data_IF_855175923393
#
_entry.id   IF_855175923393
#
_cell.length_a   1.000
_cell.length_b   1.000
_cell.length_c   1.000
_cell.angle_alpha   90.00
_cell.angle_beta   90.00
_cell.angle_gamma   90.00
#
_symmetry.space_group_name_H-M   'P 1'
#
loop_
_entity.id
_entity.type
_entity.pdbx_description
1 polymer ?
#
# COMPACT_ATOMS: atom_id res chain seq x y z
N UNK A 1 4.18 -11.50 8.10
CA UNK A 1 3.23 -10.77 7.97
C UNK A 1 1.89 -11.35 8.18
N UNK A 2 0.71 -11.01 7.57
CA UNK A 2 -0.70 -10.57 7.61
C UNK A 2 -0.50 -10.10 5.87
N UNK A 3 -0.50 -10.88 5.14
CA UNK A 3 -1.16 -10.20 3.47
C UNK A 3 -2.65 -9.31 3.76
N UNK A 4 -3.03 -9.13 2.79
CA UNK A 4 -4.26 -8.23 2.52
C UNK A 4 -5.38 -9.48 2.46
N UNK A 5 -4.93 -10.52 1.71
CA UNK A 5 -5.95 -11.86 1.85
C UNK A 5 -5.19 -12.50 1.17
N UNK A 6 -6.00 -14.07 1.26
CA UNK A 6 -4.95 -15.74 1.18
C UNK A 6 -4.20 -15.28 -0.09
N UNK A 7 -2.93 -15.77 -0.38
CA UNK A 7 -1.90 -16.65 -1.17
C UNK A 7 -2.77 -16.56 -2.47
N UNK A 8 -3.53 -17.42 -2.30
CA UNK A 8 -4.32 -18.51 -3.18
C UNK A 8 -5.34 -17.29 -4.42
N UNK A 9 -5.44 -16.64 -3.90
CA UNK A 9 -5.81 -15.72 -5.05
C UNK A 9 -5.30 -14.57 -5.43
N UNK A 10 -3.98 -14.07 -5.32
CA UNK A 10 -2.76 -13.45 -5.35
C UNK A 10 -2.48 -13.65 -7.12
N UNK A 11 -2.08 -14.79 -7.61
CA UNK A 11 -1.76 -14.22 -9.40
C UNK A 11 -3.07 -13.60 -9.90
N UNK A 12 -4.47 -14.54 -9.54
CA UNK A 12 -5.91 -13.68 -10.09
C UNK A 12 -5.70 -12.65 -9.89
N UNK A 13 -5.61 -11.77 -8.39
CA UNK A 13 -5.84 -10.56 -8.28
C UNK A 13 -4.64 -9.72 -8.84
N UNK A 14 -3.28 -10.09 -9.70
CA UNK A 14 -2.49 -9.51 -10.08
C UNK A 14 -2.97 -9.48 -11.95
N UNK A 15 -3.47 -10.64 -12.35
CA UNK A 15 -3.66 -10.71 -13.34
C UNK A 15 -4.97 -10.05 -13.51
N UNK A 16 -6.18 -9.67 -12.67
CA UNK A 16 -7.48 -9.05 -12.67
C UNK A 16 -6.69 -7.60 -12.93
N UNK A 17 -5.93 -6.89 -12.07
CA UNK A 17 -5.58 -6.05 -11.75
C UNK A 17 -4.52 -5.00 -12.97
N UNK A 18 -3.97 -6.28 -13.63
CA UNK A 18 -2.99 -5.86 -14.43
C UNK A 18 -3.94 -5.28 -16.08
N UNK A 19 -4.84 -6.54 -16.64
CA UNK A 19 -5.97 -5.97 -17.07
C UNK A 19 -6.35 -5.21 -17.15
N UNK A 20 -7.37 -4.38 -16.15
CA UNK A 20 -7.64 -3.51 -15.85
C UNK A 20 -6.86 -2.29 -15.88
N UNK A 21 -5.83 -2.13 -15.62
CA UNK A 21 -5.21 -0.64 -15.92
C UNK A 21 -4.51 -0.92 -16.96
N UNK A 22 -4.33 -1.73 -17.88
CA UNK A 22 -4.06 -1.79 -19.24
C UNK A 22 -5.36 -1.83 -20.08
N UNK A 23 -6.55 -2.10 -20.20
CA UNK A 23 -7.76 -1.97 -20.40
C UNK A 23 -8.32 -0.22 -20.21
N UNK A 24 -7.84 0.26 -19.36
CA UNK A 24 -8.35 1.33 -18.85
C UNK A 24 -7.40 2.78 -19.54
N UNK A 25 -5.88 2.24 -19.48
CA UNK A 25 -5.24 3.43 -20.13
C UNK A 25 -4.82 3.08 -21.81
N UNK A 26 -5.31 1.59 -22.10
CA UNK A 26 -5.33 1.60 -23.71
C UNK A 26 -6.19 2.05 -24.53
N UNK A 27 -7.12 1.01 -23.95
CA UNK A 27 -8.63 0.83 -24.38
C UNK A 27 -9.96 1.96 -24.06
N UNK A 28 -9.79 2.46 -23.31
CA UNK A 28 -10.73 3.74 -23.02
C UNK A 28 -9.85 4.85 -23.13
N UNK A 29 -8.63 4.73 -23.16
CA UNK A 29 -7.75 6.12 -23.21
C UNK A 29 -7.52 7.19 -22.00
N UNK A 30 -7.93 6.63 -21.19
CA UNK A 30 -7.32 7.81 -19.77
C UNK A 30 -5.95 7.92 -19.91
N UNK A 31 -5.83 9.16 -18.88
CA UNK A 31 -4.49 9.33 -18.79
C UNK A 31 -4.03 8.41 -17.44
N UNK A 32 -2.85 8.46 -17.03
CA UNK A 32 -2.62 7.90 -15.81
C UNK A 32 -3.35 8.54 -14.29
N UNK A 33 -3.46 9.79 -14.72
CA UNK A 33 -4.07 10.40 -13.55
C UNK A 33 -5.29 10.65 -13.22
N UNK A 34 -6.11 10.06 -14.40
CA UNK A 34 -7.34 10.22 -14.37
C UNK A 34 -7.91 8.80 -14.01
N UNK A 35 -7.24 7.75 -14.51
CA UNK A 35 -7.37 6.14 -13.97
C UNK A 35 -7.06 6.58 -12.38
N UNK A 36 -5.81 7.25 -12.24
CA UNK A 36 -5.75 7.12 -10.47
C UNK A 36 -6.38 8.02 -9.79
N UNK A 37 -7.76 9.39 -9.98
CA UNK A 37 -8.60 9.61 -9.65
C UNK A 37 -9.57 9.02 -9.42
N UNK A 38 -9.93 8.43 -10.37
CA UNK A 38 -11.17 7.29 -10.80
C UNK A 38 -10.91 6.25 -9.36
N UNK A 39 -9.76 5.52 -9.71
CA UNK A 39 -9.72 4.35 -8.32
C UNK A 39 -9.68 4.89 -6.97
N UNK A 40 -9.42 6.16 -6.78
CA UNK A 40 -9.64 6.60 -5.40
C UNK A 40 -10.76 6.46 -4.64
N UNK A 41 -11.80 6.20 -5.33
CA UNK A 41 -12.79 7.09 -4.63
C UNK A 41 -13.62 5.77 -5.41
N UNK A 42 -13.13 4.53 -6.09
CA UNK A 42 -14.10 3.56 -6.88
C UNK A 42 -14.25 2.23 -4.80
N UNK A 43 -15.67 1.94 -5.06
CA UNK A 43 -15.71 0.97 -4.35
C UNK A 43 -14.74 -0.53 -4.50
N UNK A 44 -14.66 -0.86 -5.69
CA UNK A 44 -14.27 -2.44 -6.00
C UNK A 44 -13.09 -1.99 -5.82
N UNK A 45 -12.26 -1.09 -5.43
CA UNK A 45 -10.63 -0.84 -5.56
C UNK A 45 -10.63 -1.16 -3.71
N UNK A 46 -11.55 -0.39 -3.33
CA UNK A 46 -11.57 -1.06 -1.60
C UNK A 46 -12.22 -2.48 -1.17
N UNK A 47 -13.01 -3.01 -2.41
CA UNK A 47 -13.11 -4.37 -1.84
C UNK A 47 -11.80 -5.15 -2.12
N UNK A 48 -11.40 -4.77 -3.12
CA UNK A 48 -9.82 -5.28 -3.60
C UNK A 48 -8.95 -5.48 -2.86
N UNK A 49 -8.38 -4.02 -1.79
CA UNK A 49 -7.95 -4.28 -0.88
C UNK A 49 -8.04 -5.26 0.34
N UNK A 50 -9.41 -5.06 0.66
CA UNK A 50 -9.89 -6.17 1.32
C UNK A 50 -9.85 -7.33 1.36
N UNK A 51 -9.88 -7.98 -0.12
CA UNK A 51 -9.75 -9.34 -1.15
C UNK A 51 -11.21 -9.61 -1.18
N UNK A 52 -12.02 -8.62 -1.56
CA UNK A 52 -13.38 -9.44 -1.85
C UNK A 52 -13.39 -10.20 -3.16
N UNK A 53 -13.66 -11.81 -3.13
CA UNK A 53 -13.53 -12.75 -4.09
C UNK A 53 -13.87 -12.33 -5.97
N UNK A 54 -15.12 -11.66 -5.27
CA UNK A 54 -15.80 -11.00 -6.54
C UNK A 54 -14.38 -10.21 -7.40
N UNK A 55 -13.89 -8.90 -6.46
CA UNK A 55 -13.20 -8.22 -7.92
C UNK A 55 -11.79 -9.19 -7.73
N UNK A 56 -10.88 -10.01 -6.49
CA UNK A 56 -9.65 -10.45 -7.44
C UNK A 56 -9.54 -11.50 -7.44
N UNK A 57 -10.54 -12.38 -8.15
CA UNK A 57 -10.51 -13.47 -8.45
C UNK A 57 -12.07 -14.29 -9.53
N UNK A 58 -12.80 -13.05 -9.08
CA UNK A 58 -14.55 -13.16 -9.94
C UNK A 58 -14.72 -12.67 -11.07
N UNK A 59 -13.91 -11.38 -11.42
CA UNK A 59 -14.22 -11.00 -12.35
C UNK A 59 -13.31 -10.67 -13.62
N UNK A 60 -12.81 -10.92 -14.62
CA UNK A 60 -12.40 -10.32 -15.57
C UNK A 60 -11.81 -8.82 -15.61
N UNK A 61 -10.51 -8.60 -16.01
CA UNK A 61 -10.42 -7.40 -15.67
C UNK A 61 -10.51 -6.16 -16.18
N UNK A 62 -11.24 -6.34 -17.68
CA UNK A 62 -11.65 -5.53 -18.16
C UNK A 62 -12.85 -5.21 -18.03
N UNK A 63 -13.93 -5.90 -17.20
CA UNK A 63 -15.31 -5.93 -16.20
C UNK A 63 -14.96 -5.20 -15.23
N UNK A 64 -14.14 -5.31 -14.42
CA UNK A 64 -13.22 -4.47 -13.35
C UNK A 64 -13.27 -3.16 -13.66
N UNK A 65 -12.57 -2.69 -15.07
CA UNK A 65 -12.02 -1.35 -15.42
C UNK A 65 -13.47 -0.81 -15.47
N UNK A 66 -14.31 -1.72 -16.49
CA UNK A 66 -15.56 -0.72 -16.83
C UNK A 66 -16.38 -0.88 -16.40
N UNK A 67 -16.47 -1.73 -14.95
CA UNK A 67 -17.46 -1.43 -13.50
C UNK A 67 -16.87 0.23 -13.13
N UNK A 68 -15.29 0.37 -12.48
CA UNK A 68 -14.78 1.86 -11.95
C UNK A 68 -15.57 2.56 -12.46
N UNK A 69 -14.57 2.36 -13.88
CA UNK A 69 -15.10 3.90 -14.87
C UNK A 69 -16.29 4.05 -14.87
N UNK A 70 -17.47 3.22 -15.21
CA UNK A 70 -19.02 3.16 -15.46
C UNK A 70 -19.44 4.38 -13.66
N UNK A 71 -19.21 3.68 -12.12
CA UNK A 71 -19.34 4.16 -11.37
C UNK A 71 -18.56 5.48 -11.29
N UNK A 72 -17.49 6.28 -11.83
CA UNK A 72 -16.83 7.02 -12.04
C UNK A 72 -17.76 8.08 -12.92
N UNK A 73 -19.18 8.00 -13.69
CA UNK A 73 -19.91 8.69 -14.32
C UNK A 73 -19.66 8.57 -16.11
N UNK A 74 -18.73 8.16 -16.48
CA UNK A 74 -17.90 7.58 -17.89
C UNK A 74 -18.84 6.65 -18.28
N UNK A 75 -18.52 7.00 -19.82
CA UNK A 75 -19.25 5.45 -20.85
C UNK A 75 -18.28 4.82 -20.83
N UNK A 76 -17.96 3.28 -20.38
CA UNK A 76 -17.29 2.53 -20.78
C UNK A 76 -16.78 1.77 -22.02
N UNK A 77 -15.68 2.02 -23.00
CA UNK A 77 -15.58 1.32 -23.94
C UNK A 77 -15.67 -0.22 -23.74
N UNK A 78 -16.36 -0.77 -25.22
CA UNK A 78 -16.77 -2.63 -25.31
C UNK A 78 -15.39 -3.33 -24.92
N UNK A 79 -15.66 -4.07 -24.39
CA UNK A 79 -14.91 -5.31 -24.13
C UNK A 79 -13.87 -5.94 -25.13
N UNK A 80 -12.49 -5.75 -25.08
CA UNK A 80 -12.06 -6.65 -26.00
C UNK A 80 -12.34 -8.55 -26.30
N UNK A 81 -12.55 -8.21 -27.41
CA UNK A 81 -12.99 -10.26 -28.15
C UNK A 81 -11.36 -11.48 -27.45
N UNK A 82 -10.52 -10.48 -27.51
CA UNK A 82 -8.72 -11.07 -27.19
C UNK A 82 -8.05 -10.03 -27.28
N UNK A 83 -7.42 -10.20 -25.79
CA UNK A 83 -5.97 -9.87 -25.29
C UNK A 83 -4.74 -10.20 -26.08
N UNK A 84 -3.79 -9.27 -26.63
CA UNK A 84 -2.56 -9.19 -26.79
C UNK A 84 -1.61 -10.42 -25.79
N UNK A 85 -1.41 -10.65 -26.21
CA UNK A 85 -0.52 -12.02 -25.67
C UNK A 85 0.84 -11.16 -24.98
N UNK A 86 1.59 -10.17 -25.60
CA UNK A 86 2.71 -9.42 -24.98
C UNK A 86 1.86 -8.80 -23.98
N UNK A 87 2.41 -8.78 -22.48
CA UNK A 87 2.07 -8.16 -21.21
C UNK A 87 3.00 -6.62 -21.61
N UNK A 88 1.65 -5.38 -21.62
CA UNK A 88 2.22 -3.95 -21.95
C UNK A 88 2.44 -3.98 -20.37
N UNK A 89 3.61 -2.65 -20.56
CA UNK A 89 3.61 -1.89 -19.37
C UNK A 89 2.79 -1.20 -18.55
N UNK A 90 2.01 -1.09 -19.01
CA UNK A 90 0.38 -0.66 -18.38
C UNK A 90 -0.19 -2.15 -17.87
N UNK A 91 0.07 -2.97 -18.33
CA UNK A 91 -0.32 -4.15 -17.28
C UNK A 91 0.44 -4.83 -16.44
N UNK A 92 1.73 -4.52 -16.68
CA UNK A 92 2.89 -5.02 -15.58
C UNK A 92 2.87 -3.91 -14.66
N UNK A 93 2.42 -2.65 -14.88
CA UNK A 93 2.02 -1.83 -13.92
C UNK A 93 0.58 -2.38 -12.84
N UNK A 94 -0.05 -2.20 -13.05
CA UNK A 94 -1.27 -3.19 -12.58
C UNK A 94 -0.54 -4.33 -11.58
N UNK A 95 -0.17 -5.60 -12.60
CA UNK A 95 0.63 -6.98 -11.73
C UNK A 95 1.08 -6.14 -10.81
N UNK A 96 2.07 -5.79 -10.75
CA UNK A 96 3.22 -4.96 -9.24
C UNK A 96 2.52 -4.56 -8.63
N UNK A 97 1.14 -3.28 -9.21
CA UNK A 97 0.11 -2.53 -7.53
C UNK A 97 -0.57 -3.31 -7.08
N UNK A 98 -1.25 -4.70 -7.43
CA UNK A 98 -2.08 -6.15 -6.77
C UNK A 98 -1.05 -6.30 -6.06
N UNK A 99 -0.01 -7.30 -6.64
CA UNK A 99 1.41 -7.35 -5.51
C UNK A 99 1.84 -6.99 -4.42
N UNK A 100 2.47 -5.50 -4.59
CA UNK A 100 2.79 -4.51 -3.45
C UNK A 100 1.33 -4.39 -2.55
N UNK A 101 -0.28 -3.86 -3.02
CA UNK A 101 -0.87 -3.81 -1.91
C UNK A 101 -1.10 -5.07 -1.42
N UNK A 102 -0.97 -6.32 -2.04
CA UNK A 102 -1.25 -7.52 -1.48
C UNK A 102 -0.65 -7.88 -0.06
N UNK A 103 1.22 -7.48 -0.25
CA UNK A 103 2.49 -7.61 0.58
C UNK A 103 2.40 -6.83 1.53
N UNK A 104 1.77 -5.51 1.47
CA UNK A 104 2.69 -4.07 2.19
C UNK A 104 0.84 -3.86 3.22
N UNK A 105 -0.46 -4.83 2.56
CA UNK A 105 -1.77 -4.40 2.87
C UNK A 105 -2.09 -3.02 3.35
N UNK A 106 -1.14 -2.36 2.40
CA UNK A 106 -1.25 -0.47 2.14
C UNK A 106 -2.91 -0.76 0.95
N UNK A 107 -3.15 0.61 1.29
CA UNK A 107 -4.76 0.75 0.55
C UNK A 107 -3.78 1.48 -0.83
N UNK A 108 -4.92 1.34 -2.24
CA UNK A 108 -4.34 1.66 -3.20
C UNK A 108 -3.92 3.27 -3.25
N UNK A 109 -4.86 4.10 -2.78
CA UNK A 109 -4.25 5.94 -2.24
C UNK A 109 -3.28 6.23 -1.71
N UNK A 110 -2.58 5.34 -0.76
CA UNK A 110 -1.25 5.44 0.26
C UNK A 110 -0.43 5.07 -0.69
N UNK A 111 -0.41 4.01 -1.72
CA UNK A 111 0.47 3.55 -2.78
C UNK A 111 0.55 4.21 -3.76
N UNK A 112 -0.23 5.20 -4.27
CA UNK A 112 0.07 5.92 -5.21
C UNK A 112 0.16 7.16 -4.98
N UNK A 113 0.18 7.56 -3.34
CA UNK A 113 0.90 8.63 -3.14
C UNK A 113 2.24 8.64 -3.17
N UNK A 114 2.81 7.65 -3.00
CA UNK A 114 4.47 7.86 -2.51
C UNK A 114 5.13 6.89 -4.20
N UNK A 115 4.19 6.28 -5.62
CA UNK A 115 4.56 5.47 -6.49
C UNK A 115 3.42 5.67 -7.52
N UNK A 116 3.53 7.27 -7.90
CA UNK A 116 2.35 7.91 -8.54
C UNK A 116 2.41 6.39 -10.35
N UNK A 117 1.45 6.52 -10.68
CA UNK A 117 0.82 5.45 -11.90
C UNK A 117 1.43 5.54 -12.88
N UNK A 118 2.17 7.03 -13.11
CA UNK A 118 3.00 7.06 -14.45
C UNK A 118 4.36 6.74 -13.89
N UNK A 119 4.83 6.52 -12.61
CA UNK A 119 5.99 6.47 -12.42
C UNK A 119 5.99 5.11 -12.15
N UNK A 120 5.22 3.96 -11.85
CA UNK A 120 4.96 2.62 -11.92
C UNK A 120 5.03 2.87 -13.22
N UNK A 121 4.25 2.62 -14.43
CA UNK A 121 4.49 2.28 -15.76
C UNK A 121 6.22 2.81 -16.43
N UNK A 122 6.52 4.05 -15.79
CA UNK A 122 7.66 4.29 -16.26
C UNK A 122 8.86 3.31 -15.39
N UNK A 123 8.43 2.61 -14.80
CA UNK A 123 9.17 1.66 -13.57
C UNK A 123 9.59 0.22 -14.75
N UNK A 124 9.07 0.30 -15.61
CA UNK A 124 9.12 -1.28 -16.46
C UNK A 124 10.16 -1.85 -16.63
N UNK A 125 10.97 -0.86 -17.99
CA UNK A 125 12.15 -1.26 -18.53
C UNK A 125 13.50 -1.41 -17.35
N UNK A 126 13.30 -0.99 -15.83
CA UNK A 126 14.40 -1.02 -15.12
C UNK A 126 14.18 -2.40 -14.32
N UNK A 127 12.68 -2.54 -14.18
CA UNK A 127 12.08 -3.56 -13.32
C UNK A 127 11.44 -5.22 -13.10
N UNK A 128 11.05 -4.92 -15.07
CA UNK A 128 9.78 -5.98 -15.63
C UNK A 128 10.52 -7.25 -15.14
N UNK A 129 11.70 -7.40 -15.29
CA UNK A 129 12.80 -8.78 -15.35
C UNK A 129 12.84 -9.10 -13.97
N UNK A 130 12.69 -8.06 -12.96
CA UNK A 130 13.09 -8.31 -11.56
C UNK A 130 11.74 -8.79 -10.88
N UNK A 131 11.93 -10.07 -9.51
CA UNK A 131 11.08 -10.27 -8.73
C UNK A 131 9.68 -9.13 -8.09
N UNK A 132 8.96 -9.64 -8.58
CA UNK A 132 7.64 -8.30 -7.61
C UNK A 132 8.14 -8.34 -6.24
N UNK A 133 8.62 -8.79 -5.49
CA UNK A 133 9.45 -8.58 -4.39
C UNK A 133 10.16 -7.04 -4.50
N UNK A 134 11.24 -6.99 -5.43
CA UNK A 134 11.56 -5.92 -5.33
C UNK A 134 11.08 -4.64 -5.82
N UNK A 135 10.10 -4.85 -6.53
CA UNK A 135 9.14 -3.44 -6.62
C UNK A 135 9.08 -3.41 -5.76
N UNK A 136 7.84 -4.49 -4.82
CA UNK A 136 7.12 -3.62 -3.84
C UNK A 136 7.79 -3.36 -2.82
N UNK A 137 9.28 -3.80 -2.42
CA UNK A 137 10.51 -3.39 -1.63
C UNK A 137 10.58 -1.71 -1.89
N UNK A 138 10.68 -1.43 -3.16
CA UNK A 138 11.27 0.31 -3.62
C UNK A 138 9.98 0.94 -2.77
N UNK A 139 8.32 0.50 -3.04
CA UNK A 139 7.38 1.29 -2.95
C UNK A 139 7.66 1.65 -1.26
N UNK A 140 7.58 0.29 -0.55
CA UNK A 140 7.53 -0.03 0.74
C UNK A 140 8.68 0.95 1.26
N UNK A 141 9.90 1.00 0.99
CA UNK A 141 10.88 1.94 1.54
C UNK A 141 10.54 3.49 0.93
N UNK A 142 9.88 3.74 0.14
CA UNK A 142 9.69 5.48 -0.39
C UNK A 142 8.39 5.94 0.76
N UNK A 143 7.82 5.05 0.94
CA UNK A 143 6.32 4.59 2.06
C UNK A 143 6.60 5.30 3.38
N UNK A 144 7.76 4.48 4.03
CA UNK A 144 8.13 4.32 5.12
C UNK A 144 9.28 5.53 5.24
N UNK A 145 10.16 5.85 4.26
CA UNK A 145 10.76 7.19 4.18
C UNK A 145 9.40 8.59 4.38
N UNK A 146 8.59 8.39 3.54
CA UNK A 146 7.37 9.63 3.54
C UNK A 146 7.10 9.47 5.02
N UNK A 147 6.70 8.66 5.69
CA UNK A 147 6.09 8.37 6.74
C UNK A 147 6.64 8.30 8.07
N UNK A 148 7.87 8.44 7.49
CA UNK A 148 8.78 8.66 8.90
C UNK A 148 9.01 10.10 10.24
N UNK A 149 8.28 10.65 9.01
CA UNK A 149 8.92 12.97 8.95
C UNK A 149 7.11 12.89 9.55
N UNK A 150 6.76 12.04 9.50
CA UNK A 150 4.95 12.71 10.00
C UNK A 150 4.44 11.65 11.15
N UNK A 151 4.71 10.22 11.20
CA UNK A 151 4.32 9.64 11.96
C UNK A 151 5.29 9.09 12.65
N UNK A 152 4.92 8.83 14.43
CA UNK A 152 5.36 7.72 15.51
C UNK A 152 5.90 8.91 16.33
N UNK A 153 6.16 8.70 17.24
CA UNK A 153 6.12 9.81 18.83
C UNK A 153 7.11 10.73 18.94
N UNK A 154 8.14 10.52 17.86
CA UNK A 154 9.37 11.15 18.05
C UNK A 154 8.97 12.26 16.88
N UNK A 155 8.22 11.83 15.68
CA UNK A 155 7.52 12.82 14.67
C UNK A 155 6.90 13.64 15.01
N UNK A 156 5.61 13.39 15.97
CA UNK A 156 4.68 13.86 16.94
C UNK A 156 4.47 14.75 17.70
N UNK A 157 6.00 14.58 18.73
CA UNK A 157 6.77 15.27 19.56
C UNK A 157 7.55 16.89 18.97
N UNK A 158 8.19 16.24 17.32
CA UNK A 158 8.51 17.34 17.06
C UNK A 158 7.90 18.35 16.95
N UNK A 159 6.43 17.98 16.19
CA UNK A 159 5.64 18.73 14.96
C UNK A 159 5.06 19.68 16.45
N UNK A 160 4.85 19.44 17.83
CA UNK A 160 4.40 19.76 19.03
C UNK A 160 5.26 20.85 19.32
N UNK A 161 6.84 21.02 18.91
CA UNK A 161 7.81 21.76 19.62
C UNK A 161 8.52 21.34 21.00
N UNK A 162 7.97 20.09 21.47
CA UNK A 162 8.51 19.63 22.68
C UNK A 162 10.21 19.17 22.58
N UNK A 163 10.41 19.54 23.66
CA UNK A 163 11.94 19.01 24.08
C UNK A 163 11.52 17.47 24.35
N UNK A 164 11.87 16.24 24.72
CA UNK A 164 11.48 14.74 25.98
C UNK A 164 11.35 15.15 26.50
N UNK A 165 11.77 16.14 27.61
CA UNK A 165 12.09 16.51 29.11
C UNK A 165 10.77 17.25 29.09
N UNK A 166 10.10 18.11 28.38
CA UNK A 166 9.00 18.91 28.27
C UNK A 166 7.56 17.96 27.96
N UNK A 167 7.85 16.60 27.15
CA UNK A 167 6.47 15.83 26.72
C UNK A 167 6.28 14.91 28.32
N UNK A 168 7.72 14.65 28.51
CA UNK A 168 7.62 13.99 29.95
C UNK A 168 6.94 15.14 30.81
N UNK A 169 7.55 15.76 31.26
CA UNK A 169 6.67 16.32 32.33
C UNK A 169 5.08 17.01 31.88
N UNK A 170 5.16 16.79 31.13
CA UNK A 170 3.14 17.29 30.30
C UNK A 170 3.05 16.02 30.41
N UNK A 171 2.87 15.11 29.88
CA UNK A 171 2.46 14.19 30.06
C UNK A 171 1.90 13.17 31.21
N UNK A 172 2.92 13.35 32.39
CA UNK A 172 3.73 12.51 33.08
C UNK A 172 3.94 11.02 32.77
N UNK A 173 4.38 10.74 31.52
CA UNK A 173 5.43 9.92 31.39
C UNK A 173 6.53 9.71 31.81
N UNK A 174 7.19 8.86 32.16
CA UNK A 174 8.85 8.89 32.62
C UNK A 174 9.78 8.83 30.96
N UNK A 175 10.90 10.22 31.29
CA UNK A 175 11.74 10.64 30.28
C UNK A 175 11.70 9.63 29.57
N UNK A 176 12.74 8.38 30.45
CA UNK A 176 13.83 7.23 29.97
C UNK A 176 12.56 6.65 28.94
N UNK A 177 11.52 6.39 30.00
CA UNK A 177 10.44 5.29 28.31
C UNK A 177 10.01 6.09 27.40
N UNK A 178 9.95 7.80 27.18
CA UNK A 178 9.89 8.67 25.98
C UNK A 178 10.89 8.34 25.25
N UNK A 179 12.28 8.30 25.26
CA UNK A 179 13.63 8.53 24.75
C UNK A 179 13.71 7.05 24.11
N UNK A 180 12.91 5.73 24.80
CA UNK A 180 13.27 4.29 24.28
C UNK A 180 12.08 4.16 23.38
N UNK A 181 11.18 4.65 23.57
CA UNK A 181 9.88 4.42 22.65
C UNK A 181 10.77 4.81 21.30
N UNK A 182 11.20 6.42 21.29
CA UNK A 182 12.06 7.05 19.94
C UNK A 182 12.81 6.39 19.50
N UNK A 183 13.63 5.31 20.39
CA UNK A 183 14.62 4.88 19.87
C UNK A 183 14.04 3.41 19.23
N UNK A 184 13.45 2.76 19.25
CA UNK A 184 11.95 1.68 18.79
C UNK A 184 13.00 0.51 19.85
N UNK A 185 13.87 0.78 21.01
CA UNK A 185 13.91 0.33 22.35
C UNK A 185 12.75 -0.56 23.05
N UNK A 186 11.66 0.35 22.86
CA UNK A 186 10.43 -0.33 24.04
C UNK A 186 9.29 -0.16 23.00
N UNK A 187 8.26 -1.25 22.56
CA UNK A 187 7.54 -1.10 21.53
C UNK A 187 6.04 0.00 22.33
N UNK A 188 5.72 0.86 21.46
CA UNK A 188 4.88 2.17 22.26
C UNK A 188 3.10 1.28 22.34
N UNK A 189 2.94 0.34 21.36
CA UNK A 189 1.90 -0.81 21.08
C UNK A 189 2.03 -1.80 22.25
N UNK A 190 2.53 -1.61 22.88
CA UNK A 190 2.86 -2.63 24.29
C UNK A 190 2.81 -1.12 25.93
N UNK A 191 2.89 -0.62 25.68
CA UNK A 191 2.42 0.38 26.86
C UNK A 191 1.29 0.35 27.28
N UNK A 192 0.89 0.75 28.70
CA UNK A 192 -0.28 1.11 28.71
C UNK A 192 -1.15 2.11 28.19
N UNK A 193 -2.42 1.53 28.00
CA UNK A 193 -3.56 2.67 27.57
C UNK A 193 -3.67 3.77 28.05
N UNK A 194 -3.93 3.66 29.12
CA UNK A 194 -2.98 5.39 29.67
C UNK A 194 -1.90 6.36 29.92
N UNK A 195 -1.16 5.63 29.09
CA UNK A 195 0.16 6.36 29.04
C UNK A 195 0.24 6.02 27.56
N UNK A 196 -0.06 5.64 26.90
CA UNK A 196 -0.48 6.31 25.31
C UNK A 196 -1.79 7.19 25.29
N UNK A 197 -2.58 7.09 25.64
CA UNK A 197 -3.39 8.31 26.05
C UNK A 197 -2.97 9.77 26.57
N UNK A 198 -2.06 9.36 27.11
CA UNK A 198 -1.45 10.76 28.01
C UNK A 198 -0.73 11.14 27.04
N UNK A 199 -0.16 10.43 26.32
CA UNK A 199 1.20 10.73 25.02
C UNK A 199 0.31 11.71 23.83
N UNK A 200 -0.50 10.91 23.66
CA UNK A 200 -1.84 11.48 22.37
C UNK A 200 -2.28 13.02 23.08
N UNK A 201 -3.10 12.47 24.06
CA UNK A 201 -3.44 13.85 24.16
C UNK A 201 -2.75 14.92 24.27
N UNK A 202 -1.41 14.87 24.96
CA UNK A 202 -0.15 16.23 25.27
C UNK A 202 0.19 16.60 23.69
N UNK A 203 0.31 15.75 22.96
CA UNK A 203 0.77 15.74 21.21
C UNK A 203 -0.51 15.95 20.85
N UNK A 204 -1.57 16.11 21.05
CA UNK A 204 -2.76 16.69 20.04
C UNK A 204 -3.01 15.69 18.97
N UNK A 205 -2.50 14.51 18.87
CA UNK A 205 -2.71 13.14 17.97
C UNK A 205 -3.43 12.10 18.57
N UNK A 206 -3.51 11.29 16.92
CA UNK A 206 -4.25 10.03 17.78
C UNK A 206 -3.21 8.91 18.14
N UNK A 207 -3.54 7.75 18.99
CA UNK A 207 -2.57 6.54 19.66
C UNK A 207 -1.96 5.95 18.15
N UNK A 208 -2.61 5.59 17.18
CA UNK A 208 -2.42 5.44 15.86
C UNK A 208 -1.55 6.01 15.29
N UNK A 209 -1.49 7.17 15.26
CA UNK A 209 -0.60 8.51 14.80
C UNK A 209 1.14 8.25 15.78
N UNK A 210 1.06 7.63 17.19
CA UNK A 210 2.20 7.01 17.72
C UNK A 210 2.70 5.78 17.81
N UNK A 211 2.07 4.86 17.44
CA UNK A 211 2.61 3.83 17.35
C UNK A 211 2.41 3.30 15.80
N UNK A 212 2.89 3.77 15.04
CA UNK A 212 3.08 3.97 13.91
C UNK A 212 4.54 2.80 13.32
N UNK A 213 4.53 2.51 12.57
CA UNK A 213 5.53 1.06 12.50
C UNK A 213 6.20 1.46 10.68
N UNK A 214 7.00 1.37 10.56
CA UNK A 214 7.75 0.78 9.60
C UNK A 214 7.11 -0.36 8.83
N UNK A 215 6.58 -0.62 7.27
CA UNK A 215 6.10 -1.96 6.85
C UNK A 215 7.73 -2.99 6.68
N UNK A 216 7.86 -3.77 7.12
CA UNK A 216 9.17 -4.77 6.81
C UNK A 216 8.97 -5.80 6.17
N UNK A 217 9.75 -5.99 4.98
CA UNK A 217 9.74 -7.21 4.29
C UNK A 217 10.26 -7.96 5.24
N UNK A 218 9.55 -9.15 5.20
CA UNK A 218 10.48 -10.40 5.89
C UNK A 218 10.70 -11.71 4.76
N UNK A 219 11.86 -11.32 4.29
CA UNK A 219 12.58 -12.39 3.67
C UNK A 219 12.59 -13.99 3.69
N UNK A 220 11.33 -14.46 3.09
CA UNK A 220 11.30 -16.11 3.51
C UNK A 220 12.70 -16.29 2.85
N UNK A 221 13.76 -16.87 3.54
CA UNK A 221 14.58 -17.52 2.58
C UNK A 221 14.72 -19.03 2.53
N UNK A 222 13.73 -19.57 2.67
CA UNK A 222 13.28 -20.69 2.43
C UNK A 222 13.29 -21.08 1.07
N UNK A 223 14.42 -21.20 0.45
CA UNK A 223 14.56 -21.69 -0.82
C UNK A 223 13.81 -22.95 -0.55
N UNK A 224 12.84 -23.07 -1.21
CA UNK A 224 11.98 -24.58 -1.53
C UNK A 224 13.00 -25.02 -2.17
N UNK A 225 13.66 -26.67 -1.14
CA UNK A 225 14.70 -27.73 -1.62
C UNK A 225 13.85 -28.51 -2.41
N UNK A 226 14.09 -28.02 -3.68
CA UNK A 226 13.36 -29.10 -4.94
C UNK A 226 13.41 -30.32 -4.19
N UNK A 227 12.38 -30.98 -4.07
CA UNK A 227 12.25 -32.48 -3.55
C UNK A 227 11.94 -33.18 -4.93
N UNK A 228 13.26 -33.53 -5.50
CA UNK A 228 13.46 -34.63 -6.47
C UNK A 228 12.51 -35.32 -6.13
N UNK A 229 11.26 -35.36 -7.34
CA UNK A 229 10.77 -36.76 -7.16
C UNK A 229 11.21 -37.26 -8.53
#
# INVERSE_FOLDING_TARGET
>A
MTHAYSEMYLEDAMRTLGEAVDFALCDQGLTPAELTAIMSNALEMKQFERGMPRVVCGMAGDELARDIIAHAGLTPVKCRETYPFDRSPQYWAGWVMAYTQWMSSLGFNKLLEVAPLDWIIGSYHPLHEASEDKFAQIVIEKWNNAQADKKGLKAARKAAGLTQKQLAAQSGVKLRAIQLYEQNQLDLRRASVSSALALADTLNCTIEDLVWQPIALEYDSQAISSVKL
#
